data_IF_532038936202
#
_entry.id   IF_532038936202
#
_cell.length_a   1.000
_cell.length_b   1.000
_cell.length_c   1.000
_cell.angle_alpha   90.00
_cell.angle_beta   90.00
_cell.angle_gamma   90.00
#
_symmetry.space_group_name_H-M   'P 1'
#
loop_
_entity.id
_entity.type
_entity.pdbx_description
1 polymer ?
#
# COMPACT_ATOMS: atom_id res chain seq x y z
N UNK A 1 9.49 2.88 -23.14
CA UNK A 1 10.02 2.49 -22.25
C UNK A 1 9.69 2.60 -20.74
N UNK A 2 9.06 3.44 -20.23
CA UNK A 2 8.58 3.92 -19.09
C UNK A 2 7.43 2.96 -18.57
N UNK A 3 6.65 2.68 -20.17
CA UNK A 3 5.45 1.97 -19.86
C UNK A 3 5.61 0.48 -19.62
N UNK A 4 6.99 -0.21 -20.08
CA UNK A 4 7.41 -1.11 -19.71
C UNK A 4 7.94 -1.80 -18.08
N UNK A 5 8.70 -0.12 -17.88
CA UNK A 5 9.20 -0.18 -16.66
C UNK A 5 8.26 -0.19 -15.55
N UNK A 6 7.34 0.76 -15.79
CA UNK A 6 5.98 0.81 -14.71
C UNK A 6 5.32 -0.78 -14.96
N UNK A 7 5.30 -1.34 -15.55
CA UNK A 7 4.84 -2.90 -15.42
C UNK A 7 5.69 -3.83 -14.79
N UNK A 8 6.47 -3.97 -15.06
CA UNK A 8 7.56 -4.73 -14.65
C UNK A 8 7.88 -4.45 -12.85
N UNK A 9 7.79 -2.67 -12.77
CA UNK A 9 7.23 -2.63 -11.05
C UNK A 9 6.46 -3.19 -10.50
N UNK A 10 5.06 -3.07 -10.99
CA UNK A 10 3.82 -3.40 -10.64
C UNK A 10 3.70 -5.18 -10.21
N UNK A 11 4.67 -5.55 -11.23
CA UNK A 11 4.23 -6.63 -10.91
C UNK A 11 5.53 -7.45 -10.09
N UNK A 12 7.00 -6.73 -9.77
CA UNK A 12 7.59 -7.43 -8.77
C UNK A 12 7.00 -6.74 -7.30
N UNK A 13 6.42 -5.45 -7.44
CA UNK A 13 5.49 -4.79 -5.79
C UNK A 13 4.76 -5.92 -5.64
N UNK A 14 3.76 -6.15 -6.76
CA UNK A 14 2.51 -7.52 -6.45
C UNK A 14 3.11 -8.58 -6.30
N UNK A 15 4.57 -8.75 -6.27
CA UNK A 15 4.64 -10.14 -5.88
C UNK A 15 5.45 -9.64 -4.29
N UNK A 16 6.13 -8.56 -4.11
CA UNK A 16 6.82 -8.69 -2.94
C UNK A 16 5.62 -8.28 -1.80
N UNK A 17 4.59 -7.68 -2.30
CA UNK A 17 3.09 -7.73 -1.48
C UNK A 17 2.67 -8.62 -1.22
N UNK A 18 2.49 -9.52 -1.76
CA UNK A 18 2.26 -10.78 -1.40
C UNK A 18 2.64 -11.76 -0.35
N UNK A 19 4.06 -11.64 -0.41
CA UNK A 19 4.82 -12.08 0.28
C UNK A 19 4.79 -11.51 1.55
N UNK A 20 4.92 -9.96 1.77
CA UNK A 20 4.80 -9.55 2.94
C UNK A 20 3.20 -9.25 3.52
N UNK A 21 1.79 -9.44 2.54
CA UNK A 21 0.67 -10.29 2.85
C UNK A 21 0.96 -11.21 3.81
N UNK A 22 1.72 -12.56 3.44
CA UNK A 22 1.72 -13.99 4.29
C UNK A 22 2.74 -13.53 5.46
N UNK A 23 3.74 -13.08 5.24
CA UNK A 23 4.22 -12.78 6.41
C UNK A 23 3.08 -11.66 7.93
N UNK A 24 2.61 -10.91 7.30
CA UNK A 24 1.78 -10.10 8.28
C UNK A 24 0.48 -11.02 9.05
N UNK A 25 -0.09 -11.84 7.99
CA UNK A 25 -0.94 -12.24 8.44
C UNK A 25 -0.18 -13.81 9.15
N UNK A 26 0.19 -14.10 8.83
CA UNK A 26 1.10 -15.34 9.87
C UNK A 26 2.02 -15.06 11.36
N UNK A 27 2.55 -13.57 11.05
CA UNK A 27 3.38 -13.47 12.06
C UNK A 27 3.32 -11.66 12.94
N UNK A 28 1.57 -11.80 12.53
CA UNK A 28 1.17 -10.69 13.10
C UNK A 28 1.34 -10.04 14.66
N UNK A 29 1.46 -11.61 15.31
CA UNK A 29 1.13 -10.95 17.05
C UNK A 29 2.90 -10.90 17.09
N UNK A 30 3.60 -12.08 17.18
CA UNK A 30 4.98 -11.77 16.98
C UNK A 30 5.33 -10.21 16.50
N UNK A 31 5.30 -10.05 15.26
CA UNK A 31 5.98 -8.58 14.70
C UNK A 31 4.56 -7.35 15.88
N UNK A 32 3.72 -7.19 16.51
CA UNK A 32 3.37 -6.98 17.63
C UNK A 32 3.75 -6.79 18.94
N UNK A 33 5.28 -7.83 18.70
CA UNK A 33 5.30 -8.06 20.14
C UNK A 33 7.05 -7.40 20.50
N UNK A 34 7.10 -7.40 19.40
CA UNK A 34 8.42 -6.25 19.10
C UNK A 34 8.48 -5.19 19.31
N UNK A 35 7.11 -4.69 20.33
CA UNK A 35 7.37 -3.22 20.41
C UNK A 35 7.10 -2.96 22.41
N UNK A 36 7.23 -4.63 22.82
CA UNK A 36 6.43 -4.43 24.77
C UNK A 36 5.50 -3.90 24.94
N UNK A 37 4.24 -4.87 24.20
CA UNK A 37 2.97 -3.90 24.75
C UNK A 37 2.70 -5.05 25.54
N UNK A 38 1.10 -4.64 26.06
CA UNK A 38 0.51 -5.21 27.24
C UNK A 38 -0.44 -6.04 26.44
N UNK A 39 -0.63 -7.16 26.86
CA UNK A 39 -1.18 -8.73 26.34
C UNK A 39 -2.69 -8.15 25.63
N UNK A 40 -3.09 -7.22 26.17
CA UNK A 40 -4.67 -6.70 25.35
C UNK A 40 -4.43 -5.69 24.31
N UNK A 41 -3.32 -4.97 24.48
CA UNK A 41 -2.67 -3.76 23.50
C UNK A 41 -1.93 -4.65 22.31
N UNK A 42 -1.42 -5.97 22.42
CA UNK A 42 -1.01 -6.86 21.62
C UNK A 42 -1.73 -7.60 20.71
N UNK A 43 -2.70 -8.02 21.26
CA UNK A 43 -3.91 -8.60 20.45
C UNK A 43 -4.58 -7.82 19.42
N UNK A 44 -4.90 -6.48 19.93
CA UNK A 44 -5.15 -5.38 19.22
C UNK A 44 -4.39 -4.88 18.03
N UNK A 45 -3.43 -4.72 18.22
CA UNK A 45 -2.26 -4.45 17.22
C UNK A 45 -1.78 -5.28 16.05
N UNK A 46 -1.91 -6.39 16.73
CA UNK A 46 -1.85 -7.94 15.71
C UNK A 46 -2.93 -7.99 14.54
N UNK A 47 -4.18 -7.97 15.45
CA UNK A 47 -5.56 -7.65 14.42
C UNK A 47 -5.35 -6.26 13.56
N UNK A 48 -5.09 -5.42 13.87
CA UNK A 48 -4.32 -3.90 12.78
C UNK A 48 -3.68 -4.70 11.73
N UNK A 49 -2.93 -4.95 12.27
CA UNK A 49 -1.33 -5.56 11.48
C UNK A 49 -2.21 -6.29 10.27
N UNK A 50 -2.90 -7.45 11.01
CA UNK A 50 -3.25 -8.71 9.91
C UNK A 50 -4.41 -7.75 9.06
N UNK A 51 -5.38 -6.64 9.08
CA UNK A 51 -6.00 -6.07 8.48
C UNK A 51 -5.41 -5.08 7.59
N UNK A 52 -4.38 -4.72 7.77
CA UNK A 52 -3.09 -4.00 6.90
C UNK A 52 -2.50 -4.91 5.88
N UNK A 53 -2.38 -5.75 6.43
CA UNK A 53 -1.17 -6.78 5.66
C UNK A 53 -2.43 -7.84 4.65
N UNK A 54 -3.71 -7.86 4.94
CA UNK A 54 -4.85 -8.39 4.06
C UNK A 54 -5.13 -7.23 2.90
N UNK A 55 -4.99 -6.07 2.78
CA UNK A 55 -4.70 -5.05 1.82
C UNK A 55 -3.84 -4.73 1.49
N UNK A 56 -2.52 -4.79 1.72
CA UNK A 56 -1.18 -4.40 1.16
C UNK A 56 -1.00 -4.52 0.11
N UNK A 57 -1.83 -5.43 -1.11
CA UNK A 57 -1.68 -5.76 -2.44
C UNK A 57 -2.62 -4.37 -3.10
N UNK A 58 -3.68 -3.75 -2.44
CA UNK A 58 -3.79 -2.76 -2.68
C UNK A 58 -3.07 -1.32 -2.57
N UNK A 59 -2.35 -1.42 -1.70
CA UNK A 59 -1.21 -0.21 -1.47
C UNK A 59 -0.37 -0.31 -2.01
N UNK A 60 -0.08 -1.42 -2.51
CA UNK A 60 1.14 -1.59 -3.16
C UNK A 60 0.72 -1.08 -4.95
N UNK A 61 -0.20 -0.94 -5.16
CA UNK A 61 -0.88 -0.84 -6.54
C UNK A 61 -0.85 0.62 -6.54
N UNK A 62 -1.48 1.07 -5.53
CA UNK A 62 -2.01 2.58 -5.67
C UNK A 62 -0.74 3.30 -5.79
N UNK A 63 0.12 2.91 -4.75
CA UNK A 63 1.65 3.44 -4.71
C UNK A 63 2.19 3.18 -6.25
N UNK A 64 2.47 2.70 -6.32
CA UNK A 64 3.21 2.21 -8.34
C UNK A 64 2.88 3.04 -9.14
N UNK A 65 1.22 2.73 -9.38
CA UNK A 65 0.37 3.52 -10.38
C UNK A 65 0.58 5.20 -10.07
N UNK A 66 0.50 5.65 -9.06
CA UNK A 66 0.36 7.21 -8.40
C UNK A 66 2.32 7.60 -8.61
N UNK A 67 2.98 6.91 -8.84
CA UNK A 67 4.32 7.19 -8.65
C UNK A 67 4.75 7.59 -9.75
N UNK A 68 4.18 6.02 -11.19
CA UNK A 68 4.49 6.09 -12.44
C UNK A 68 4.38 7.49 -12.98
N UNK A 69 2.33 7.83 -12.23
CA UNK A 69 2.01 9.16 -12.77
C UNK A 69 3.10 10.31 -12.78
N UNK A 70 3.03 10.45 -11.64
CA UNK A 70 4.53 11.84 -11.42
C UNK A 70 5.53 11.77 -11.82
N UNK A 71 6.04 10.27 -12.64
CA UNK A 71 7.04 10.42 -13.31
C UNK A 71 7.30 10.81 -14.72
N UNK A 72 5.57 10.21 -14.79
CA UNK A 72 5.29 10.89 -16.59
C UNK A 72 5.18 12.05 -16.45
N UNK A 73 5.05 13.31 -15.59
CA UNK A 73 4.70 14.69 -15.73
C UNK A 73 2.69 14.27 -15.21
N UNK A 74 2.37 13.28 -14.91
CA UNK A 74 1.05 14.01 -14.35
C UNK A 74 1.08 13.49 -12.84
N UNK A 75 1.14 14.76 -12.26
CA UNK A 75 0.73 14.88 -10.76
C UNK A 75 -0.86 15.34 -10.72
N UNK A 76 -1.84 15.89 -11.21
CA UNK A 76 -2.97 16.04 -10.70
C UNK A 76 -3.78 14.63 -10.79
N UNK A 77 -3.36 13.51 -11.76
CA UNK A 77 -4.56 12.59 -11.18
C UNK A 77 -4.27 11.88 -10.15
N UNK A 78 -3.01 11.12 -9.63
CA UNK A 78 -1.96 11.07 -8.76
C UNK A 78 -3.03 11.74 -7.31
N UNK A 79 -3.14 13.17 -7.19
CA UNK A 79 -3.48 14.07 -6.64
C UNK A 79 -5.12 13.77 -6.35
N UNK A 80 -5.18 13.74 -7.45
CA UNK A 80 -7.21 13.63 -6.97
C UNK A 80 -7.71 12.57 -6.43
N UNK A 81 -7.09 11.64 -7.15
CA UNK A 81 -7.60 9.87 -6.53
C UNK A 81 -6.86 10.02 -5.53
N UNK A 82 -6.00 10.24 -4.73
CA UNK A 82 -5.36 10.44 -3.18
C UNK A 82 -6.05 11.04 -2.18
N UNK A 83 -6.73 12.21 -2.70
CA UNK A 83 -7.89 13.56 -2.16
C UNK A 83 -9.08 12.72 -1.85
N UNK A 84 -9.58 11.75 -3.20
CA UNK A 84 -11.43 11.33 -3.49
C UNK A 84 -10.79 9.74 -2.18
N UNK A 85 -9.64 9.27 -1.77
CA UNK A 85 -9.60 8.35 -1.26
C UNK A 85 -9.04 8.58 0.22
N UNK A 86 -8.46 9.45 0.48
CA UNK A 86 -8.57 10.20 2.00
C UNK A 86 -10.12 10.85 2.22
N UNK A 87 -10.79 11.40 1.25
CA UNK A 87 -12.23 11.87 1.61
C UNK A 87 -13.12 10.32 1.77
N UNK A 88 -12.99 9.25 0.93
CA UNK A 88 -13.57 8.04 1.22
C UNK A 88 -13.22 7.38 2.99
N UNK A 89 -12.49 7.60 3.09
CA UNK A 89 -12.16 6.97 4.05
C UNK A 89 -12.84 7.39 5.62
N UNK A 90 -12.70 8.98 5.52
CA UNK A 90 -13.23 9.03 6.85
C UNK A 90 -14.83 9.11 7.53
N UNK A 91 -15.42 8.86 6.17
CA UNK A 91 -16.71 8.07 6.87
C UNK A 91 -17.01 7.11 6.79
N UNK A 92 -15.52 5.90 6.09
CA UNK A 92 -15.43 4.43 6.63
C UNK A 92 -14.82 4.18 7.75
N UNK A 93 -14.01 5.17 8.48
CA UNK A 93 -13.68 5.57 9.91
C UNK A 93 -14.61 5.34 10.85
N UNK A 94 -15.47 6.50 10.42
CA UNK A 94 -15.99 6.97 11.76
C UNK A 94 -17.26 5.52 11.55
N UNK A 95 -17.35 4.80 10.27
CA UNK A 95 -18.45 3.62 10.29
C UNK A 95 -18.38 2.52 11.48
N UNK A 96 -16.69 2.31 11.07
CA UNK A 96 -16.07 1.01 11.43
C UNK A 96 -15.45 0.83 12.75
N UNK A 97 -14.92 2.15 13.18
CA UNK A 97 -14.57 2.36 14.60
C UNK A 97 -15.41 2.49 15.89
N UNK A 98 -16.49 3.07 15.12
CA UNK A 98 -17.94 3.61 16.30
C UNK A 98 -18.80 2.77 15.87
N UNK A 99 -18.59 2.02 15.01
CA UNK A 99 -20.16 1.18 14.98
C UNK A 99 -21.40 1.36 14.63
N UNK A 100 -21.26 2.74 14.10
CA UNK A 100 -22.27 3.55 13.19
C UNK A 100 -23.52 2.66 12.35
N UNK A 101 -24.47 3.06 12.58
CA UNK A 101 -25.94 2.67 11.55
C UNK A 101 -26.08 0.76 11.62
N UNK A 102 -25.56 0.79 12.51
CA UNK A 102 -25.67 -1.26 12.70
C UNK A 102 -24.76 -2.01 12.53
N UNK A 103 -23.43 -1.45 12.25
CA UNK A 103 -21.85 -2.10 12.55
C UNK A 103 -21.77 -1.99 13.47
N UNK A 104 -20.99 -3.09 13.51
CA UNK A 104 -20.20 -3.34 14.88
C UNK A 104 -19.35 -3.09 15.05
N UNK A 105 -19.12 -2.27 16.25
CA UNK A 105 -17.63 -1.38 17.17
C UNK A 105 -16.49 -2.37 16.85
N UNK A 106 -15.85 -2.41 16.19
CA UNK A 106 -14.68 -2.81 15.26
C UNK A 106 -13.52 -1.90 15.83
N UNK A 107 -13.44 -0.58 16.53
CA UNK A 107 -12.49 0.06 17.44
C UNK A 107 -10.76 0.29 16.12
N UNK A 108 -9.45 -0.50 17.29
CA UNK A 108 -8.39 -0.89 16.26
C UNK A 108 -8.51 -1.41 14.95
N UNK A 109 -8.99 -2.06 14.75
CA UNK A 109 -9.55 -3.38 13.92
C UNK A 109 -9.76 -2.44 12.59
N UNK A 110 -11.03 -1.49 13.05
CA UNK A 110 -11.69 -0.67 11.67
C UNK A 110 -11.06 0.90 11.24
N UNK A 111 -10.09 0.68 11.94
CA UNK A 111 -8.92 1.92 11.16
C UNK A 111 -8.06 1.13 10.16
N UNK A 112 -8.04 -0.13 9.97
CA UNK A 112 -7.00 -0.78 9.06
C UNK A 112 -8.35 -1.29 8.10
N UNK A 113 -9.35 -2.13 8.32
CA UNK A 113 -10.04 -1.81 7.47
C UNK A 113 -10.62 -0.70 6.52
N UNK A 114 -10.74 0.72 7.31
CA UNK A 114 -11.27 1.52 6.65
C UNK A 114 -10.03 2.19 5.28
N UNK A 115 -9.45 1.94 6.04
CA UNK A 115 -7.79 2.38 5.07
C UNK A 115 -7.65 1.55 4.26
N UNK A 116 -7.99 0.03 4.15
CA UNK A 116 -7.39 -0.74 3.23
C UNK A 116 -8.94 -0.79 2.23
N UNK A 117 -10.05 -0.57 2.18
CA UNK A 117 -11.28 -0.44 1.75
C UNK A 117 -10.86 0.60 0.84
N UNK A 118 -10.32 2.34 1.47
CA UNK A 118 -10.28 3.18 1.15
C UNK A 118 -9.36 3.20 0.23
N UNK A 119 -8.38 2.36 0.17
CA UNK A 119 -7.21 2.10 -0.89
C UNK A 119 -7.36 1.71 -1.80
N UNK A 120 -7.93 0.13 -2.22
CA UNK A 120 -8.73 -0.53 -2.64
C UNK A 120 -9.84 0.31 -3.79
N UNK A 121 -10.49 0.90 -3.44
CA UNK A 121 -11.24 1.99 -4.13
C UNK A 121 -9.99 2.54 -4.88
N UNK A 122 -8.87 3.39 -4.04
CA UNK A 122 -8.44 4.07 -5.11
C UNK A 122 -7.20 3.71 -6.28
N UNK A 123 -7.27 2.23 -5.93
CA UNK A 123 -6.33 1.19 -7.13
C UNK A 123 -7.16 0.82 -7.82
N UNK A 124 -8.38 0.74 -7.41
CA UNK A 124 -9.50 0.31 -8.41
C UNK A 124 -9.72 1.26 -9.62
N UNK A 125 -9.49 2.60 -9.08
CA UNK A 125 -9.70 3.73 -9.88
C UNK A 125 -8.26 3.34 -10.74
N UNK A 126 -7.27 3.63 -10.39
CA UNK A 126 -5.90 3.74 -11.10
C UNK A 126 -5.99 3.15 -12.03
N UNK A 127 -5.96 1.39 -11.38
CA UNK A 127 -6.17 0.40 -12.55
C UNK A 127 -7.12 0.26 -13.29
N UNK A 128 -8.43 1.03 -13.69
CA UNK A 128 -9.42 1.79 -14.51
C UNK A 128 -8.77 2.56 -15.48
N UNK A 129 -8.36 3.53 -15.02
CA UNK A 129 -7.70 4.20 -15.67
C UNK A 129 -6.19 3.73 -16.86
N UNK A 130 -5.70 3.65 -15.95
CA UNK A 130 -4.65 3.00 -16.88
C UNK A 130 -5.00 1.94 -17.52
N UNK A 131 -5.63 1.18 -17.55
CA UNK A 131 -6.08 -0.23 -18.29
C UNK A 131 -6.83 0.78 -19.55
N UNK A 132 -7.92 1.49 -19.37
CA UNK A 132 -8.62 2.47 -20.60
C UNK A 132 -7.96 3.31 -21.36
N UNK A 133 -6.05 3.34 -20.92
CA UNK A 133 -5.25 4.10 -22.06
C UNK A 133 -5.26 5.62 -21.57
N UNK A 134 -5.88 6.03 -20.70
CA UNK A 134 -6.63 7.28 -20.09
C UNK A 134 -5.08 7.89 -19.46
N UNK A 135 -4.13 7.16 -19.76
CA UNK A 135 -2.36 7.31 -18.81
C UNK A 135 -1.53 7.99 -19.99
N UNK A 136 -0.63 8.74 -20.03
CA UNK A 136 0.76 8.89 -20.55
C UNK A 136 1.68 7.66 -20.82
N UNK A 137 0.90 6.69 -19.71
CA UNK A 137 1.92 5.88 -19.45
C UNK A 137 0.75 4.34 -19.41
N UNK A 138 0.92 3.82 -20.57
CA UNK A 138 -0.13 2.96 -21.23
C UNK A 138 0.28 1.71 -20.99
N UNK A 139 -0.44 0.39 -20.40
CA UNK A 139 -0.40 -0.46 -20.50
C UNK A 139 0.26 -1.48 -21.73
N UNK A 140 1.17 -2.02 -21.36
CA UNK A 140 1.82 -2.76 -22.50
C UNK A 140 2.02 -4.32 -22.32
N UNK A 141 1.26 -4.91 -23.05
CA UNK A 141 1.33 -7.04 -22.85
C UNK A 141 2.54 -7.24 -23.16
N UNK A 142 3.50 -7.21 -23.31
CA UNK A 142 4.52 -7.75 -23.89
C UNK A 142 6.28 -6.99 -23.41
N UNK A 143 7.08 -8.04 -23.40
CA UNK A 143 8.43 -7.27 -23.59
C UNK A 143 8.73 -6.55 -21.95
N UNK A 144 8.05 -6.38 -21.28
CA UNK A 144 8.49 -6.16 -19.78
C UNK A 144 9.37 -6.64 -18.64
N UNK A 145 9.34 -8.43 -19.20
CA UNK A 145 9.78 -9.03 -18.59
C UNK A 145 11.95 -9.06 -19.10
N UNK A 146 12.77 -8.03 -18.93
CA UNK A 146 14.25 -8.48 -18.90
C UNK A 146 15.24 -8.56 -17.94
N UNK A 147 16.00 -9.11 -17.93
CA UNK A 147 16.51 -9.50 -16.65
C UNK A 147 17.53 -7.92 -16.46
N UNK A 148 18.14 -7.28 -17.33
CA UNK A 148 19.03 -6.27 -17.15
C UNK A 148 17.89 -4.61 -16.48
N UNK A 149 16.21 -4.68 -17.34
CA UNK A 149 15.77 -4.06 -16.30
C UNK A 149 14.88 -4.26 -14.93
N UNK A 150 15.01 -5.42 -14.74
CA UNK A 150 14.60 -5.89 -13.46
C UNK A 150 16.02 -5.26 -12.17
N UNK A 151 17.65 -5.59 -12.80
CA UNK A 151 18.64 -5.31 -12.17
C UNK A 151 18.84 -4.16 -11.70
N UNK A 152 17.95 -2.69 -13.16
CA UNK A 152 18.29 -1.75 -12.98
C UNK A 152 17.01 -1.16 -12.23
N UNK A 153 16.24 -1.52 -12.11
CA UNK A 153 15.02 -2.18 -10.53
C UNK A 153 15.56 -2.09 -9.22
N UNK A 154 16.09 -3.33 -8.94
CA UNK A 154 16.47 -3.50 -7.77
C UNK A 154 18.11 -2.51 -7.17
N UNK A 155 18.79 -2.18 -8.50
CA UNK A 155 19.92 -1.24 -8.54
C UNK A 155 19.69 0.36 -8.09
N UNK A 156 18.11 0.88 -7.98
CA UNK A 156 17.73 2.19 -7.66
C UNK A 156 16.58 2.01 -6.39
N UNK A 157 16.16 0.93 -6.74
CA UNK A 157 15.54 0.39 -5.20
C UNK A 157 16.11 0.21 -4.00
N UNK A 158 16.93 -0.59 -4.02
CA UNK A 158 17.45 -0.57 -3.30
C UNK A 158 18.10 0.03 -2.21
N UNK A 159 19.00 1.32 -2.51
CA UNK A 159 19.37 2.46 -2.09
C UNK A 159 18.14 3.23 -1.16
N UNK A 160 16.74 3.39 -2.05
CA UNK A 160 16.16 4.00 -1.74
C UNK A 160 15.13 3.39 -0.43
N UNK A 161 15.08 2.11 -0.86
CA UNK A 161 14.35 0.94 0.43
C UNK A 161 15.66 1.17 1.44
N UNK A 162 17.11 1.28 1.59
CA UNK A 162 17.74 1.35 2.64
C UNK A 162 17.42 2.67 3.32
N UNK A 163 17.37 4.10 2.39
CA UNK A 163 17.26 5.37 3.25
C UNK A 163 15.93 5.39 3.99
N UNK A 164 14.70 5.13 3.63
CA UNK A 164 13.40 4.54 3.71
C UNK A 164 13.75 3.81 4.75
N UNK A 165 14.03 2.92 5.14
CA UNK A 165 14.60 2.02 6.69
C UNK A 165 15.24 2.66 7.67
N UNK A 166 16.51 3.40 7.48
CA UNK A 166 16.79 4.14 8.07
C UNK A 166 15.78 5.01 8.63
N UNK A 167 15.39 6.33 7.93
CA UNK A 167 14.49 7.06 8.36
C UNK A 167 13.38 6.40 9.44
N UNK A 168 12.67 5.13 9.17
CA UNK A 168 11.76 4.63 10.06
C UNK A 168 12.47 4.28 11.27
N UNK A 169 13.49 3.77 11.19
CA UNK A 169 14.10 3.75 12.34
C UNK A 169 14.70 4.50 13.55
N UNK A 170 15.01 5.78 12.68
CA UNK A 170 14.77 7.02 13.70
C UNK A 170 14.15 7.84 14.03
N UNK A 171 12.81 7.53 13.23
CA UNK A 171 11.46 7.85 14.09
C UNK A 171 11.20 6.97 15.15
N UNK A 172 11.21 5.63 15.28
CA UNK A 172 10.76 4.84 16.54
C UNK A 172 12.25 5.15 17.59
N UNK A 173 12.83 5.52 16.84
CA UNK A 173 13.94 5.79 18.46
C UNK A 173 13.84 6.96 18.86
N UNK A 174 13.21 8.11 18.29
CA UNK A 174 12.73 9.02 18.94
C UNK A 174 11.50 8.88 19.63
N UNK A 175 10.71 7.80 19.23
CA UNK A 175 9.16 7.61 19.84
C UNK A 175 9.76 6.91 21.46
N UNK A 176 10.47 5.93 21.60
CA UNK A 176 11.10 5.34 22.69
C UNK A 176 11.97 6.13 23.57
#
# INVERSE_FOLDING_TARGET
>A
EASRITMASLVLAALFALAMTVVGLLFARSLAGLFGLDDATLDLAAENIRWIAAFNIAFSINFILSAALRASGDAWNPLWISFGVNLLNLPLLYLFVFGNYGWPQMGVAGVGISAGLAFSAGSAALLFLWLTQRFRVKHVSGGWWRRRRLKRLLDIGYPAALEQSVFQIGFLAFLM
#
